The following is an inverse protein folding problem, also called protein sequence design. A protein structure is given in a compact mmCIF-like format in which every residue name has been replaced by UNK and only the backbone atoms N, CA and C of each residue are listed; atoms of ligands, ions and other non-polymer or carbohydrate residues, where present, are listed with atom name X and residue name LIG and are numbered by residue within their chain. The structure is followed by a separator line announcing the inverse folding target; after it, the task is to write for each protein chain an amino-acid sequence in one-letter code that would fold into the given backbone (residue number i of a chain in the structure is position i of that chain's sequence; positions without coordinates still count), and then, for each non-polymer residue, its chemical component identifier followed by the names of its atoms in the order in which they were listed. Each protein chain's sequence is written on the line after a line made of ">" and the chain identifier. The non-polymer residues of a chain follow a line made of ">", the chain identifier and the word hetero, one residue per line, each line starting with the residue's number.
data_IF_002436763788
#
_entry.id   IF_002436763788
#
_cell.length_a   1.000
_cell.length_b   1.000
_cell.length_c   1.000
_cell.angle_alpha   90.00
_cell.angle_beta   90.00
_cell.angle_gamma   90.00
#
_symmetry.space_group_name_H-M   'P 1'
#
loop_
_entity.id
_entity.type
_entity.pdbx_description
1 polymer ?
#
# COMPACT_ATOMS: atom_id res chain seq x y z
N UNK A 1 11.52 -27.70 13.49
CA UNK A 1 12.89 -27.07 13.31
C UNK A 1 12.93 -27.13 11.86
N UNK A 2 11.85 -26.37 10.94
CA UNK A 2 11.93 -26.49 9.46
C UNK A 2 13.10 -25.48 9.08
N UNK A 3 14.07 -25.74 8.28
CA UNK A 3 15.25 -25.75 8.09
C UNK A 3 15.54 -23.91 7.64
N UNK A 4 16.23 -23.38 8.08
CA UNK A 4 17.11 -21.80 7.86
C UNK A 4 18.47 -22.22 6.38
N UNK A 5 17.75 -23.29 5.66
CA UNK A 5 18.82 -23.25 5.05
C UNK A 5 18.98 -22.28 3.47
N UNK A 6 17.96 -21.79 3.51
CA UNK A 6 17.05 -20.49 1.67
C UNK A 6 17.04 -19.45 2.60
N UNK A 7 17.73 -19.04 3.98
CA UNK A 7 16.87 -17.40 4.70
C UNK A 7 17.43 -16.11 3.73
N UNK A 8 16.53 -15.78 2.62
CA UNK A 8 16.65 -15.01 1.87
C UNK A 8 16.61 -13.25 2.87
N UNK A 9 17.65 -12.99 2.66
CA UNK A 9 17.58 -11.28 3.17
C UNK A 9 16.65 -11.10 3.32
N UNK A 10 16.05 -10.57 4.44
CA UNK A 10 14.57 -9.70 4.94
C UNK A 10 14.57 -8.49 4.47
N UNK A 11 15.63 -7.56 4.17
CA UNK A 11 15.40 -6.51 3.44
C UNK A 11 16.02 -6.56 1.61
N UNK A 12 16.19 -7.53 1.32
CA UNK A 12 16.05 -7.75 0.00
C UNK A 12 14.77 -8.34 -0.20
N UNK A 13 14.27 -9.17 0.51
CA UNK A 13 12.67 -9.90 0.02
C UNK A 13 12.05 -8.57 -0.06
N UNK A 14 11.69 -7.55 1.63
CA UNK A 14 11.21 -6.56 1.47
C UNK A 14 11.39 -5.19 0.29
N UNK A 15 12.11 -5.47 -0.44
CA UNK A 15 12.53 -4.19 -1.54
C UNK A 15 11.65 -5.25 -2.63
N UNK A 16 11.52 -6.21 -2.82
CA UNK A 16 11.39 -7.30 -4.00
C UNK A 16 9.55 -7.16 -4.02
N UNK A 17 9.51 -7.36 -2.83
CA UNK A 17 7.91 -7.85 -2.60
C UNK A 17 7.11 -6.25 -2.56
N UNK A 18 7.70 -4.99 -2.20
CA UNK A 18 6.95 -3.92 -2.20
C UNK A 18 6.88 -3.20 -3.69
N UNK A 19 8.22 -3.53 -4.24
CA UNK A 19 8.44 -3.28 -5.77
C UNK A 19 7.07 -3.90 -6.72
N UNK A 20 7.19 -4.84 -6.45
CA UNK A 20 5.78 -6.01 -6.98
C UNK A 20 4.52 -5.55 -7.14
N UNK A 21 4.21 -5.28 -5.92
CA UNK A 21 2.89 -4.75 -5.06
C UNK A 21 2.45 -3.32 -5.44
N UNK A 22 3.60 -2.37 -5.29
CA UNK A 22 3.19 -1.04 -5.61
C UNK A 22 3.48 -0.78 -7.48
N UNK A 23 4.59 -1.90 -7.99
CA UNK A 23 3.75 -1.82 -9.67
C UNK A 23 2.62 -2.00 -10.12
N UNK A 24 1.71 -3.47 -9.15
CA UNK A 24 0.66 -3.67 -9.38
C UNK A 24 -0.51 -2.32 -9.21
N UNK A 25 -0.26 -1.17 -8.24
CA UNK A 25 -0.91 -0.40 -7.64
C UNK A 25 -0.94 1.11 -8.71
N UNK A 26 0.54 0.74 -9.31
CA UNK A 26 0.75 1.70 -10.36
C UNK A 26 0.35 1.65 -11.40
N UNK A 27 -0.10 0.59 -12.01
CA UNK A 27 -0.91 0.14 -13.34
C UNK A 27 -2.61 0.13 -12.99
N UNK A 28 -2.95 -0.18 -11.72
CA UNK A 28 -4.09 -0.02 -11.52
C UNK A 28 -5.77 1.28 -12.02
N UNK A 29 -6.49 0.84 -12.56
CA UNK A 29 -7.17 2.03 -13.36
C UNK A 29 -7.54 2.88 -12.53
N UNK A 30 -8.16 2.87 -11.13
CA UNK A 30 -8.27 3.20 -10.16
C UNK A 30 -6.98 3.72 -8.86
N UNK A 31 -6.31 4.99 -9.26
CA UNK A 31 -5.13 5.33 -8.59
C UNK A 31 -5.04 5.40 -7.10
N UNK A 32 -4.78 4.38 -6.33
CA UNK A 32 -5.00 4.21 -4.65
C UNK A 32 -4.39 5.11 -4.23
N UNK A 33 -3.06 5.78 -4.55
CA UNK A 33 -2.28 6.70 -4.16
C UNK A 33 -1.38 7.92 -5.12
N UNK A 34 -0.55 8.74 -4.70
CA UNK A 34 -0.38 9.41 -5.61
C UNK A 34 1.04 9.61 -6.24
N UNK A 35 1.81 9.78 -7.34
CA UNK A 35 3.21 8.87 -7.35
C UNK A 35 3.93 9.40 -7.02
N UNK A 36 3.45 10.39 -5.43
CA UNK A 36 4.97 10.78 -4.12
C UNK A 36 4.21 9.81 -3.08
N UNK A 37 2.75 9.00 -3.38
CA UNK A 37 2.31 8.22 -1.79
C UNK A 37 3.02 6.92 -2.16
N UNK A 38 2.97 6.42 -3.98
CA UNK A 38 3.90 5.42 -3.62
C UNK A 38 5.26 5.06 -3.42
N UNK A 39 5.68 6.23 -3.72
CA UNK A 39 7.31 6.37 -3.06
C UNK A 39 7.20 6.02 -1.74
N UNK A 40 6.61 6.90 -0.64
CA UNK A 40 6.40 6.77 0.75
C UNK A 40 5.75 6.01 1.19
N UNK A 41 4.77 4.63 -0.01
CA UNK A 41 4.30 3.49 0.55
C UNK A 41 5.31 2.50 0.57
N UNK A 42 6.10 3.19 -0.71
CA UNK A 42 7.00 1.74 -0.66
C UNK A 42 8.23 1.71 0.77
N UNK A 43 8.50 2.76 0.94
CA UNK A 43 9.96 3.32 1.45
C UNK A 43 9.29 2.52 3.26
N UNK A 44 7.92 2.86 3.24
CA UNK A 44 6.91 2.36 4.63
C UNK A 44 6.85 1.13 5.02
N UNK A 45 6.64 0.48 3.68
CA UNK A 45 6.51 -1.08 3.44
C UNK A 45 7.69 -1.64 3.38
N UNK A 46 8.93 -1.18 2.73
CA UNK A 46 9.93 -1.68 3.33
C UNK A 46 10.68 -2.06 4.89
N UNK A 47 10.07 -0.40 5.54
CA UNK A 47 10.93 -0.14 7.08
C UNK A 47 9.73 -1.72 7.76
N UNK A 48 8.88 -1.47 7.32
CA UNK A 48 7.62 -2.44 8.35
C UNK A 48 8.20 -3.92 8.17
N UNK A 49 8.53 -4.32 6.61
CA UNK A 49 8.84 -5.91 7.15
C UNK A 49 10.16 -5.98 7.26
N UNK A 50 11.16 -5.02 7.46
CA UNK A 50 12.79 -4.90 8.04
C UNK A 50 12.64 -4.75 9.54
N UNK A 51 11.36 -4.13 10.27
CA UNK A 51 11.69 -4.13 11.23
C UNK A 51 10.83 -5.34 12.29
N UNK A 52 9.41 -5.89 11.68
CA UNK A 52 8.38 -6.22 12.18
C UNK A 52 8.28 -7.53 11.33
N UNK A 53 8.74 -7.50 10.40
CA UNK A 53 8.65 -9.08 9.27
C UNK A 53 7.12 -9.25 8.93
N UNK A 54 7.20 -10.18 8.48
CA UNK A 54 5.36 -10.86 7.61
C UNK A 54 4.31 -10.12 8.82
N UNK A 55 4.65 -10.42 9.87
CA UNK A 55 3.24 -10.69 10.56
C UNK A 55 2.93 -8.93 10.68
N UNK A 56 3.94 -8.06 11.02
CA UNK A 56 3.78 -6.56 11.26
C UNK A 56 3.71 -6.01 9.74
N UNK A 57 3.89 -6.51 8.78
CA UNK A 57 3.60 -6.09 7.07
C UNK A 57 1.88 -6.50 6.67
N UNK A 58 1.52 -7.54 7.29
CA UNK A 58 0.33 -7.82 7.19
C UNK A 58 -0.90 -7.08 7.93
N UNK A 59 -0.62 -6.59 9.17
CA UNK A 59 -1.21 -5.77 9.62
C UNK A 59 -2.06 -4.70 9.19
N UNK A 60 -0.56 -4.43 9.04
CA UNK A 60 -0.31 -2.51 8.01
C UNK A 60 -0.84 -2.70 6.81
N UNK A 61 -0.66 -3.16 5.75
CA UNK A 61 -1.13 -3.78 4.55
C UNK A 61 -2.75 -4.08 4.82
N UNK A 62 -3.24 -4.25 5.75
CA UNK A 62 -5.22 -4.95 5.97
C UNK A 62 -5.60 -3.50 6.32
N UNK A 63 -5.00 -3.01 7.06
CA UNK A 63 -5.41 -1.72 7.72
C UNK A 63 -5.25 -0.71 6.72
N UNK A 64 -4.28 -0.43 5.70
CA UNK A 64 -4.79 0.27 4.72
C UNK A 64 -5.51 0.14 3.43
N UNK A 65 -5.41 -1.28 3.31
CA UNK A 65 -6.49 -2.05 2.22
C UNK A 65 -7.97 -1.79 2.89
N UNK A 66 -8.57 -2.14 3.71
CA UNK A 66 -9.65 -2.01 4.62
C UNK A 66 -9.99 -0.87 4.05
N UNK A 67 -9.31 0.43 4.84
CA UNK A 67 -8.99 1.89 4.84
C UNK A 67 -9.72 2.22 3.31
N UNK A 68 -8.81 2.26 2.62
CA UNK A 68 -8.48 2.21 1.18
C UNK A 68 -10.20 2.19 0.35
N UNK A 69 -10.61 1.09 0.76
CA UNK A 69 -12.33 0.02 0.20
C UNK A 69 -13.26 0.88 0.44
N UNK A 70 -12.80 1.40 1.84
CA UNK A 70 -13.95 2.07 2.77
C UNK A 70 -14.26 3.51 1.83
N UNK A 71 -12.95 4.19 1.48
CA UNK A 71 -12.93 4.91 1.17
C UNK A 71 -13.60 5.48 -0.75
N UNK A 72 -13.70 4.20 -1.02
CA UNK A 72 -14.45 3.91 -2.56
C UNK A 72 -15.66 3.54 -2.52
N UNK A 73 -15.87 3.29 -1.64
CA UNK A 73 -17.53 2.78 -1.50
C UNK A 73 -18.34 3.79 -1.44
N UNK A 74 -19.42 3.88 -2.50
CA UNK A 74 -20.02 5.49 -2.90
C UNK A 74 -19.58 5.77 -3.74
N UNK A 75 -18.23 5.51 -4.19
CA UNK A 75 -17.29 6.58 -4.82
C UNK A 75 -18.20 6.88 -6.32
N UNK A 76 -18.38 5.98 -6.58
CA UNK A 76 -19.79 6.52 -8.11
C UNK A 76 -20.89 7.68 -7.96
N UNK A 77 -21.46 7.57 -6.77
CA UNK A 77 -22.67 8.19 -5.89
C UNK A 77 -22.27 9.58 -5.77
N UNK A 78 -20.59 9.68 -5.08
CA UNK A 78 -20.25 11.01 -4.78
C UNK A 78 -19.60 11.97 -6.04
N UNK A 79 -19.10 11.18 -7.06
CA UNK A 79 -18.85 11.63 -8.42
C UNK A 79 -19.60 12.58 -9.21
N UNK A 80 -21.26 11.45 -8.89
CA UNK A 80 -22.00 11.60 -9.66
C UNK A 80 -22.87 13.31 -9.24
N UNK A 81 -22.41 13.28 -7.39
CA UNK A 81 -23.30 14.18 -7.03
C UNK A 81 -22.65 15.29 -6.87
N UNK A 82 -21.23 15.37 -7.82
CA UNK A 82 -20.17 16.61 -7.78
C UNK A 82 -19.67 16.96 -6.17
N UNK A 83 -19.71 15.78 -5.50
CA UNK A 83 -19.45 15.75 -4.09
C UNK A 83 -18.00 14.98 -3.98
N UNK A 84 -17.39 14.36 -4.69
CA UNK A 84 -16.50 13.39 -4.51
C UNK A 84 -15.41 13.95 -3.93
N UNK A 85 -14.36 13.40 -3.51
CA UNK A 85 -13.29 13.36 -2.54
C UNK A 85 -12.60 14.10 -3.71
N UNK A 86 -11.39 14.46 -3.12
CA UNK A 86 -10.38 15.48 -3.86
C UNK A 86 -9.51 13.76 -4.64
N UNK A 87 -9.05 14.33 -5.47
CA UNK A 87 -8.07 12.99 -6.45
C UNK A 87 -8.74 11.86 -6.47
N UNK A 88 -9.82 11.84 -6.54
CA UNK A 88 -11.06 10.38 -6.34
C UNK A 88 -10.56 9.19 -5.34
N UNK A 89 -10.32 9.80 -4.09
CA UNK A 89 -9.50 9.39 -2.70
C UNK A 89 -7.89 8.80 -3.02
N UNK A 90 -6.98 9.20 -3.89
CA UNK A 90 -6.16 9.02 -3.89
C UNK A 90 -5.36 9.59 -2.47
N UNK A 91 -3.92 8.45 -2.21
CA UNK A 91 -4.01 8.98 -0.93
C UNK A 91 -2.90 9.38 -1.36
N UNK A 92 -2.15 10.87 -0.48
CA UNK A 92 -1.09 11.31 -0.57
C UNK A 92 0.35 11.11 0.33
N UNK A 93 1.46 11.54 0.17
CA UNK A 93 2.45 11.53 1.47
C UNK A 93 1.96 11.39 2.77
N UNK A 94 1.63 12.33 2.89
CA UNK A 94 0.82 12.89 4.61
C UNK A 94 -0.26 11.88 4.68
N UNK A 95 -0.84 10.97 3.99
CA UNK A 95 -2.12 9.96 4.57
C UNK A 95 -1.17 8.59 4.06
N UNK A 96 -0.17 8.38 4.21
CA UNK A 96 0.50 6.99 4.00
C UNK A 96 1.34 6.70 5.40
N UNK A 97 1.91 7.95 6.14
CA UNK A 97 2.43 7.25 7.78
C UNK A 97 1.45 7.25 8.71
#
# INVERSE_FOLDING_TARGET
>A
MLDDSLSLNPWLVAVGVNTVFLAMVWIAPKKLLTPAGIVHAWILGVLIWGTLNWPGYTVVGFYFLVGSGVTRIGMAQKEAAGIAEKRSGARGPENVW
#
